data_IF_062465968296
#
_entry.id   IF_062465968296
#
_cell.length_a   1.000
_cell.length_b   1.000
_cell.length_c   1.000
_cell.angle_alpha   90.00
_cell.angle_beta   90.00
_cell.angle_gamma   90.00
#
_symmetry.space_group_name_H-M   'P 1'
#
loop_
_entity.id
_entity.type
_entity.pdbx_description
1 polymer ?
#
# COMPACT_ATOMS: atom_id res chain seq x y z
N UNK A 1 -16.04 0.70 2.68
CA UNK A 1 -17.26 -0.05 2.42
C UNK A 1 -16.32 -1.80 2.93
N UNK A 2 -15.37 -2.30 2.45
CA UNK A 2 -14.39 -3.80 2.17
C UNK A 2 -13.87 -3.40 4.17
N UNK A 3 -13.16 -2.72 3.65
CA UNK A 3 -12.78 -2.45 5.60
C UNK A 3 -13.79 -2.27 6.64
N UNK A 4 -15.00 -1.62 6.08
CA UNK A 4 -16.07 -1.46 7.33
C UNK A 4 -17.06 -2.36 7.60
N UNK A 5 -17.02 -3.64 6.33
CA UNK A 5 -17.93 -4.49 6.36
C UNK A 5 -18.50 -5.24 7.30
N UNK A 6 -18.22 -5.55 8.67
CA UNK A 6 -18.40 -6.04 9.85
C UNK A 6 -19.17 -5.01 10.67
N UNK A 7 -19.20 -3.76 10.04
CA UNK A 7 -20.10 -2.64 10.78
C UNK A 7 -21.55 -3.00 10.47
N UNK A 8 -21.91 -3.19 9.00
CA UNK A 8 -22.92 -3.22 8.92
C UNK A 8 -23.73 -4.59 9.30
N UNK A 9 -23.02 -5.37 9.32
CA UNK A 9 -23.78 -6.71 9.62
C UNK A 9 -24.21 -7.94 10.80
N UNK A 10 -23.20 -7.24 11.70
CA UNK A 10 -23.53 -7.42 13.28
C UNK A 10 -24.58 -6.49 13.74
N UNK A 11 -25.39 -7.44 14.51
CA UNK A 11 -27.00 -7.49 14.72
C UNK A 11 -27.38 -6.08 15.79
N UNK A 12 -27.00 -6.13 16.47
CA UNK A 12 -27.65 -4.56 16.99
C UNK A 12 -27.58 -3.63 16.46
N UNK A 13 -28.51 -2.14 16.27
CA UNK A 13 -28.38 -1.19 16.17
C UNK A 13 -28.01 -0.38 16.78
N UNK A 14 -26.42 0.10 17.09
CA UNK A 14 -25.62 0.95 18.10
C UNK A 14 -25.36 2.51 17.15
N UNK A 15 -24.61 3.22 18.15
CA UNK A 15 -24.60 4.56 17.36
C UNK A 15 -23.07 4.06 16.25
N UNK A 16 -22.55 3.17 16.06
CA UNK A 16 -21.22 3.04 15.26
C UNK A 16 -22.02 2.18 13.73
N UNK A 17 -22.61 1.46 14.23
CA UNK A 17 -23.62 0.84 12.94
C UNK A 17 -24.19 2.13 12.09
N UNK A 18 -25.25 2.82 12.88
CA UNK A 18 -25.77 4.36 12.33
C UNK A 18 -24.75 5.04 11.77
N UNK A 19 -24.24 5.18 12.29
CA UNK A 19 -22.72 6.49 11.86
C UNK A 19 -22.07 5.61 10.02
N UNK A 20 -22.02 3.97 10.40
CA UNK A 20 -21.61 3.65 8.93
C UNK A 20 -22.79 3.69 7.60
N UNK A 21 -24.01 3.51 8.28
CA UNK A 21 -25.01 3.83 6.93
C UNK A 21 -25.45 5.28 6.91
N UNK A 22 -24.84 6.12 7.81
CA UNK A 22 -25.22 7.28 7.63
C UNK A 22 -23.96 8.03 6.83
N UNK A 23 -22.73 7.42 6.96
CA UNK A 23 -21.38 7.86 5.73
C UNK A 23 -21.89 7.09 4.84
N UNK A 24 -22.50 6.05 4.32
CA UNK A 24 -22.52 5.14 3.28
C UNK A 24 -23.61 6.14 2.28
N UNK A 25 -24.81 6.57 3.17
CA UNK A 25 -25.84 7.54 2.73
C UNK A 25 -25.03 8.37 1.57
N UNK A 26 -24.58 9.00 2.33
CA UNK A 26 -23.75 10.29 1.89
C UNK A 26 -22.72 9.95 0.58
N UNK A 27 -22.26 9.15 1.07
CA UNK A 27 -21.02 8.86 -0.01
C UNK A 27 -21.82 8.46 -1.44
N UNK A 28 -23.29 7.38 -1.33
CA UNK A 28 -23.83 7.32 -2.26
C UNK A 28 -24.45 8.46 -2.89
N UNK A 29 -25.18 9.24 -2.33
CA UNK A 29 -25.74 10.71 -2.71
C UNK A 29 -25.21 11.05 -3.68
N UNK A 30 -23.42 11.37 -2.82
CA UNK A 30 -22.69 11.98 -3.79
C UNK A 30 -22.40 11.51 -5.12
N UNK A 31 -21.85 10.34 -4.80
CA UNK A 31 -21.49 9.31 -6.01
C UNK A 31 -22.89 9.32 -6.92
N UNK A 32 -24.03 9.64 -6.70
CA UNK A 32 -25.20 9.50 -7.82
C UNK A 32 -25.29 11.05 -8.66
N UNK A 33 -24.91 12.07 -7.88
CA UNK A 33 -24.77 13.26 -8.37
C UNK A 33 -23.89 13.63 -9.28
N UNK A 34 -22.54 13.42 -8.78
CA UNK A 34 -21.51 13.04 -9.80
C UNK A 34 -21.09 12.41 -10.92
N UNK A 35 -22.09 11.37 -11.04
CA UNK A 35 -21.91 10.54 -12.10
C UNK A 35 -22.90 10.47 -13.01
N UNK A 36 -24.02 11.40 -12.45
CA UNK A 36 -25.57 11.73 -13.41
C UNK A 36 -25.02 11.92 -14.98
N UNK A 37 -24.11 12.77 -15.10
CA UNK A 37 -23.40 12.95 -16.25
C UNK A 37 -23.18 12.11 -17.07
N UNK A 38 -22.64 11.07 -17.03
CA UNK A 38 -22.20 9.16 -17.29
C UNK A 38 -23.26 8.71 -17.61
N UNK A 39 -24.09 8.24 -16.23
CA UNK A 39 -25.17 7.07 -16.39
C UNK A 39 -26.67 8.28 -15.84
N UNK A 40 -27.30 8.95 -16.93
CA UNK A 40 -28.27 9.91 -15.75
C UNK A 40 -29.25 9.18 -15.17
N UNK A 41 -29.86 8.07 -16.25
CA UNK A 41 -31.09 7.19 -15.66
C UNK A 41 -31.07 6.54 -14.53
N UNK A 42 -29.63 5.64 -14.43
CA UNK A 42 -29.53 5.03 -13.46
C UNK A 42 -29.11 5.68 -11.84
N UNK A 43 -28.24 6.84 -12.13
CA UNK A 43 -28.67 7.78 -10.74
C UNK A 43 -29.61 8.58 -10.49
N UNK A 44 -30.33 9.14 -11.54
CA UNK A 44 -31.35 9.61 -11.34
C UNK A 44 -32.21 8.14 -10.37
N UNK A 45 -32.59 7.30 -10.99
CA UNK A 45 -33.12 6.47 -10.16
C UNK A 45 -33.01 6.04 -8.45
N UNK A 46 -31.37 5.65 -8.66
CA UNK A 46 -30.42 5.63 -7.10
C UNK A 46 -30.36 6.65 -6.39
N UNK A 47 -30.54 7.84 -6.54
CA UNK A 47 -30.66 9.13 -6.12
C UNK A 47 -31.97 9.38 -5.36
N UNK A 48 -33.27 9.05 -6.29
CA UNK A 48 -34.63 9.10 -5.56
C UNK A 48 -35.27 8.13 -4.68
N UNK A 49 -34.37 6.76 -4.69
CA UNK A 49 -34.57 5.87 -4.04
C UNK A 49 -33.82 6.17 -2.44
N UNK A 50 -32.66 6.91 -2.79
CA UNK A 50 -31.78 6.99 -1.52
C UNK A 50 -32.03 8.64 -0.53
N UNK A 51 -32.70 9.24 -1.22
CA UNK A 51 -33.41 10.08 -0.68
C UNK A 51 -35.15 10.13 -0.52
N UNK A 52 -35.78 9.31 -0.50
CA UNK A 52 -37.04 8.91 -0.69
C UNK A 52 -37.67 9.83 -1.11
N UNK A 53 -37.23 10.74 -2.18
CA UNK A 53 -37.95 12.10 -2.93
C UNK A 53 -37.65 11.37 -4.27
N UNK A 54 -38.98 12.38 -4.85
CA UNK A 54 -39.22 12.46 -6.06
C UNK A 54 -38.63 13.39 -7.21
N UNK A 55 -37.38 14.38 -6.65
CA UNK A 55 -37.08 15.27 -6.74
C UNK A 55 -35.63 14.70 -7.60
N UNK A 56 -35.87 15.30 -9.47
CA UNK A 56 -34.63 14.53 -10.01
C UNK A 56 -33.12 14.77 -9.51
N UNK A 57 -32.27 14.13 -9.55
CA UNK A 57 -30.83 14.21 -9.15
C UNK A 57 -30.17 15.46 -10.15
N UNK A 58 -30.67 15.72 -11.55
CA UNK A 58 -30.28 16.45 -12.12
C UNK A 58 -30.66 18.03 -11.98
N UNK A 59 -31.74 17.98 -11.52
CA UNK A 59 -31.94 19.70 -10.41
C UNK A 59 -31.31 19.52 -9.57
N UNK A 60 -30.19 19.05 -9.07
CA UNK A 60 -29.82 19.04 -7.97
C UNK A 60 -28.11 20.01 -8.13
N UNK A 61 -27.80 20.86 -7.21
CA UNK A 61 -26.34 21.32 -7.70
C UNK A 61 -25.22 20.57 -7.53
N UNK A 62 -24.13 20.53 -7.67
CA UNK A 62 -23.02 20.06 -7.41
C UNK A 62 -22.80 20.01 -6.25
N UNK A 63 -22.27 18.88 -5.64
CA UNK A 63 -21.45 18.78 -4.02
C UNK A 63 -20.44 19.60 -3.93
N UNK A 64 -20.55 20.74 -3.02
CA UNK A 64 -19.47 21.33 -2.60
C UNK A 64 -18.96 20.53 -1.50
N UNK A 65 -16.96 20.40 -1.20
CA UNK A 65 -16.96 19.78 0.01
C UNK A 65 -16.39 20.73 1.21
N UNK A 66 -15.78 20.49 2.26
CA UNK A 66 -15.93 20.63 3.49
C UNK A 66 -14.62 20.37 4.05
N UNK A 67 -13.44 21.56 4.10
CA UNK A 67 -12.35 21.12 4.70
C UNK A 67 -12.20 21.21 5.97
N UNK A 68 -13.16 21.30 6.35
CA UNK A 68 -13.31 20.50 7.88
C UNK A 68 -13.46 19.16 8.21
N UNK A 69 -14.28 18.35 7.36
CA UNK A 69 -14.06 17.07 7.63
C UNK A 69 -12.88 16.10 6.98
N UNK A 70 -11.95 16.92 6.42
CA UNK A 70 -11.31 16.21 5.47
C UNK A 70 -9.67 16.21 6.96
N UNK A 71 -9.64 15.21 7.23
CA UNK A 71 -8.29 14.14 7.68
C UNK A 71 -7.62 13.88 7.29
N UNK A 72 -6.36 14.65 7.12
CA UNK A 72 -5.28 14.24 6.16
C UNK A 72 -4.43 13.21 6.80
N UNK A 73 -4.25 13.07 8.38
CA UNK A 73 -3.17 12.55 9.24
C UNK A 73 -4.06 10.54 8.54
N UNK A 74 -5.75 10.81 8.97
CA UNK A 74 -6.42 9.26 8.83
C UNK A 74 -5.93 8.95 7.48
N UNK A 75 -6.18 10.06 6.26
CA UNK A 75 -5.98 9.48 4.98
C UNK A 75 -5.14 8.73 5.07
N UNK A 76 -4.29 9.48 5.13
CA UNK A 76 -2.28 8.84 4.65
C UNK A 76 -2.10 7.33 5.82
N UNK A 77 -2.85 7.56 6.95
CA UNK A 77 -2.69 6.34 7.68
C UNK A 77 -3.05 4.80 6.79
N UNK A 78 -4.97 5.32 6.36
CA UNK A 78 -5.53 4.36 5.91
C UNK A 78 -4.89 4.08 4.30
N UNK A 79 -4.13 5.06 3.44
CA UNK A 79 -3.78 4.84 2.34
C UNK A 79 -2.52 3.96 2.66
N UNK A 80 -1.64 3.76 3.53
CA UNK A 80 -0.90 2.94 3.62
C UNK A 80 -1.22 1.40 4.37
N UNK A 81 -2.12 1.47 5.31
CA UNK A 81 -3.10 0.03 5.07
C UNK A 81 -3.01 -0.52 3.87
N UNK A 82 -3.82 0.34 3.22
CA UNK A 82 -4.29 -0.80 1.81
C UNK A 82 -3.24 -0.88 1.27
N UNK A 83 -2.37 -0.25 1.07
CA UNK A 83 -0.65 -0.71 0.57
C UNK A 83 -0.42 -1.80 1.18
N UNK A 84 -0.20 -1.97 1.92
CA UNK A 84 0.58 -3.18 2.95
C UNK A 84 -0.90 -4.44 2.72
N UNK A 85 -2.24 -3.81 2.75
CA UNK A 85 -2.62 -5.56 2.55
C UNK A 85 -2.70 -5.59 0.99
N UNK A 86 -2.72 -4.81 -0.12
CA UNK A 86 -2.49 -5.14 -1.26
C UNK A 86 -1.48 -6.00 -1.08
N UNK A 87 -0.12 -5.47 -0.69
CA UNK A 87 1.26 -6.33 -0.74
C UNK A 87 1.32 -7.87 -0.56
N UNK A 88 0.78 -8.01 1.02
CA UNK A 88 0.12 -9.02 1.82
C UNK A 88 -0.92 -10.18 0.75
N UNK A 89 -1.93 -9.05 0.28
CA UNK A 89 -2.87 -10.23 -0.71
C UNK A 89 -2.30 -10.49 -1.93
N UNK A 90 -1.03 -9.91 -2.68
CA UNK A 90 -0.23 -10.41 -3.54
C UNK A 90 0.77 -11.77 -3.35
N UNK A 91 1.42 -11.70 -2.02
CA UNK A 91 2.13 -12.42 -2.01
C UNK A 91 1.29 -13.68 -1.85
N UNK A 92 -0.13 -13.78 -0.80
CA UNK A 92 -0.88 -14.66 -1.07
C UNK A 92 -1.22 -15.40 -2.31
N UNK A 93 -1.76 -14.50 -3.33
CA UNK A 93 -1.77 -14.61 -4.30
C UNK A 93 -0.73 -15.89 -5.07
N UNK A 94 0.51 -15.49 -5.14
CA UNK A 94 1.73 -16.02 -5.08
C UNK A 94 2.08 -17.20 -4.89
N UNK A 95 1.20 -17.63 -3.84
CA UNK A 95 2.15 -18.63 -2.83
C UNK A 95 1.11 -19.69 -2.77
N UNK A 96 -0.59 -19.20 -3.57
CA UNK A 96 -1.84 -19.73 -3.32
C UNK A 96 -2.26 -19.95 -2.24
N UNK A 97 -2.32 -19.21 -1.52
CA UNK A 97 -2.74 -19.07 -0.05
C UNK A 97 -3.86 -18.03 0.22
N UNK A 98 -5.13 -19.51 0.19
CA UNK A 98 -6.33 -18.74 0.76
C UNK A 98 -6.68 -17.66 1.42
N UNK A 99 -6.98 -16.70 1.49
CA UNK A 99 -7.63 -15.61 2.63
C UNK A 99 -8.02 -16.31 3.41
N UNK A 100 -9.05 -17.64 3.76
CA UNK A 100 -9.35 -17.78 4.68
C UNK A 100 -8.55 -18.20 5.54
N UNK A 101 -7.23 -19.29 5.02
CA UNK A 101 -6.77 -19.59 5.99
C UNK A 101 -5.59 -18.90 6.39
N UNK A 102 -6.02 -18.59 8.07
CA UNK A 102 -4.93 -17.84 9.21
C UNK A 102 -3.37 -17.98 8.76
N UNK A 103 -2.74 -16.92 8.56
CA UNK A 103 -1.35 -16.93 9.06
C UNK A 103 -1.04 -16.69 10.26
N UNK A 104 0.05 -17.09 10.67
CA UNK A 104 0.26 -16.77 12.29
C UNK A 104 0.73 -15.07 12.01
N UNK A 105 1.92 -14.58 11.17
CA UNK A 105 2.59 -13.48 12.19
C UNK A 105 2.81 -12.72 10.30
N UNK A 106 2.48 -11.07 10.10
CA UNK A 106 3.21 -10.57 9.05
C UNK A 106 4.08 -9.62 10.10
N UNK A 107 5.13 -9.50 9.35
CA UNK A 107 6.77 -8.25 9.47
C UNK A 107 6.20 -7.30 9.05
N UNK A 108 6.35 -6.03 9.54
CA UNK A 108 6.42 -4.69 8.88
C UNK A 108 7.28 -3.74 8.95
N UNK A 109 8.14 -3.63 8.54
CA UNK A 109 9.22 -2.82 8.98
C UNK A 109 8.63 -1.14 9.19
N UNK A 110 9.66 -0.05 9.81
CA UNK A 110 9.30 1.01 9.48
C UNK A 110 10.78 2.03 9.71
N UNK A 111 10.46 2.90 9.46
CA UNK A 111 11.94 3.73 9.33
C UNK A 111 11.89 5.36 10.49
N UNK A 112 10.44 5.24 11.18
CA UNK A 112 10.92 6.51 12.53
C UNK A 112 9.61 5.97 13.37
N UNK A 113 10.07 6.19 14.52
CA UNK A 113 8.72 6.20 15.59
C UNK A 113 7.47 6.62 15.21
N UNK A 114 7.23 7.82 14.24
CA UNK A 114 5.86 8.67 14.04
C UNK A 114 5.30 7.38 13.09
N UNK A 115 6.23 6.23 11.94
CA UNK A 115 5.65 5.95 11.09
C UNK A 115 5.27 4.56 12.40
N UNK A 116 6.08 4.20 12.95
CA UNK A 116 5.62 2.73 14.08
C UNK A 116 4.52 3.39 14.58
N UNK A 117 4.09 4.64 15.34
CA UNK A 117 2.65 5.09 16.01
C UNK A 117 1.61 4.66 15.16
N UNK A 118 1.38 5.44 13.19
CA UNK A 118 1.16 4.96 12.83
C UNK A 118 0.58 3.87 12.15
N UNK A 119 1.46 2.73 12.05
CA UNK A 119 1.36 1.47 11.98
C UNK A 119 0.41 1.00 13.22
N UNK A 120 0.40 0.86 14.01
CA UNK A 120 0.32 0.07 15.42
C UNK A 120 -1.45 0.82 15.34
N UNK A 121 -1.60 2.44 14.97
CA UNK A 121 -3.09 2.37 14.96
C UNK A 121 -3.48 1.55 13.78
N UNK A 122 -3.20 1.09 13.08
CA UNK A 122 -4.33 0.95 11.97
C UNK A 122 -3.81 -0.95 11.67
N UNK A 123 -3.08 -1.53 12.66
CA UNK A 123 -2.67 -2.52 12.65
C UNK A 123 -4.01 -3.94 13.05
N UNK A 124 -5.19 -3.63 13.64
CA UNK A 124 -5.90 -4.17 13.74
C UNK A 124 -6.98 -4.26 12.24
N UNK A 125 -6.60 -3.28 11.38
CA UNK A 125 -7.22 -3.43 10.14
C UNK A 125 -6.38 -4.61 8.92
N UNK A 126 -5.26 -4.21 9.32
CA UNK A 126 -4.50 -5.36 8.84
C UNK A 126 -4.41 -6.38 8.81
N UNK A 127 -4.83 -6.74 10.41
CA UNK A 127 -5.01 -8.15 10.74
C UNK A 127 -6.13 -8.67 9.72
N UNK A 128 -7.43 -7.88 10.47
CA UNK A 128 -8.64 -8.01 9.83
C UNK A 128 -8.51 -8.80 8.47
N UNK A 129 -8.32 -7.83 7.31
CA UNK A 129 -8.39 -7.95 6.19
C UNK A 129 -7.38 -8.87 5.54
N UNK A 130 -5.95 -9.19 6.35
CA UNK A 130 -5.66 -9.97 5.27
C UNK A 130 -5.19 -11.29 6.17
N UNK A 131 -6.25 -11.64 7.05
CA UNK A 131 -6.23 -12.66 8.15
C UNK A 131 -4.83 -13.33 9.09
N UNK A 132 -4.41 -12.14 9.78
CA UNK A 132 -3.16 -12.55 10.33
C UNK A 132 -3.33 -12.46 11.99
N UNK A 133 -2.72 -13.48 12.57
CA UNK A 133 -3.11 -13.46 14.54
C UNK A 133 -2.68 -12.24 14.61
N UNK A 134 -1.02 -11.85 13.94
CA UNK A 134 0.33 -11.13 14.88
C UNK A 134 0.68 -10.61 13.88
N UNK A 135 0.82 -8.52 14.01
CA UNK A 135 1.16 -7.74 13.19
C UNK A 135 2.66 -7.63 14.17
N UNK A 136 3.77 -7.58 14.08
CA UNK A 136 5.39 -7.55 14.32
C UNK A 136 5.82 -6.39 13.56
N UNK A 137 6.08 -5.38 14.25
CA UNK A 137 6.63 -3.81 13.72
C UNK A 137 8.19 -4.16 14.04
N UNK A 138 9.20 -3.52 12.85
CA UNK A 138 10.61 -3.89 13.27
C UNK A 138 10.83 -2.54 12.79
N UNK A 139 11.78 -1.83 13.23
CA UNK A 139 12.71 -0.52 12.75
C UNK A 139 13.85 -0.66 12.26
N UNK A 140 14.54 -1.86 12.49
CA UNK A 140 16.20 -2.53 11.73
C UNK A 140 15.71 -3.62 11.19
N UNK A 141 15.25 -3.42 9.71
CA UNK A 141 15.19 -4.72 8.61
C UNK A 141 16.67 -5.34 8.06
N UNK A 142 17.40 -4.39 8.62
CA UNK A 142 18.33 -4.85 8.08
C UNK A 142 19.06 -6.41 8.45
N UNK A 143 18.61 -6.71 9.33
CA UNK A 143 18.54 -7.99 10.18
C UNK A 143 17.67 -9.27 10.08
N UNK A 144 16.56 -8.73 9.22
CA UNK A 144 15.40 -9.47 9.05
C UNK A 144 15.45 -9.98 7.49
N UNK A 145 16.09 -8.66 6.72
CA UNK A 145 16.01 -8.80 5.30
C UNK A 145 17.34 -8.38 4.28
N UNK A 146 17.75 -9.92 3.76
CA UNK A 146 19.37 -9.49 3.08
C UNK A 146 18.81 -8.63 1.84
N UNK A 147 18.94 -7.62 1.76
CA UNK A 147 18.96 -6.54 0.50
C UNK A 147 20.04 -7.25 -0.77
N UNK A 148 19.30 -7.80 -1.55
CA UNK A 148 20.23 -7.56 -2.64
C UNK A 148 20.08 -6.76 -4.08
N UNK A 149 21.42 -6.02 -4.65
CA UNK A 149 21.39 -5.48 -5.89
C UNK A 149 21.61 -6.46 -7.09
N UNK A 150 20.50 -5.93 -8.79
CA UNK A 150 20.30 -6.81 -9.97
C UNK A 150 21.23 -5.39 -10.78
N UNK A 151 21.78 -5.66 -11.51
CA UNK A 151 22.16 -4.74 -12.79
C UNK A 151 21.21 -4.74 -13.62
N UNK A 152 20.35 -2.94 -13.83
CA UNK A 152 20.03 -2.82 -14.71
C UNK A 152 20.41 -2.34 -16.03
N UNK A 153 20.69 -3.50 -16.94
CA UNK A 153 20.84 -3.83 -18.13
C UNK A 153 20.46 -2.64 -19.19
N UNK A 154 19.09 -1.90 -19.22
CA UNK A 154 18.85 -0.67 -19.48
C UNK A 154 19.84 0.68 -19.71
N UNK A 155 20.58 1.06 -18.62
CA UNK A 155 20.90 1.89 -18.14
C UNK A 155 22.50 1.50 -18.28
N UNK A 156 22.91 0.46 -17.66
CA UNK A 156 24.38 0.15 -17.78
C UNK A 156 25.27 -0.14 -18.78
N UNK A 157 24.02 -0.85 -19.97
CA UNK A 157 24.28 -1.14 -21.17
C UNK A 157 24.86 -0.28 -22.23
N UNK A 158 24.28 1.25 -22.15
CA UNK A 158 25.09 2.55 -23.04
C UNK A 158 26.22 2.78 -22.36
N UNK A 159 26.10 2.38 -20.77
CA UNK A 159 27.39 3.22 -20.30
C UNK A 159 28.52 2.38 -19.72
N UNK A 160 28.84 1.43 -19.81
CA UNK A 160 29.89 0.57 -20.04
C UNK A 160 29.90 -0.47 -20.73
N UNK A 161 29.50 -0.75 -21.99
CA UNK A 161 29.32 -1.63 -22.61
C UNK A 161 30.07 -2.88 -22.90
N UNK A 162 32.02 -2.69 -23.03
CA UNK A 162 32.37 -4.45 -22.79
C UNK A 162 32.82 -4.33 -21.14
N UNK A 163 32.53 -3.52 -20.55
CA UNK A 163 33.31 -4.07 -18.94
C UNK A 163 31.62 -4.33 -18.01
N UNK A 164 30.44 -4.60 -19.02
CA UNK A 164 29.31 -4.61 -18.55
C UNK A 164 28.74 -5.96 -17.74
N UNK A 165 29.93 -6.92 -18.09
CA UNK A 165 30.15 -8.24 -17.56
C UNK A 165 30.89 -7.98 -15.88
N UNK A 166 31.91 -7.32 -16.28
CA UNK A 166 32.42 -7.16 -14.55
C UNK A 166 31.30 -6.13 -14.39
N UNK A 167 31.19 -5.17 -14.22
CA UNK A 167 30.12 -3.98 -13.32
C UNK A 167 29.20 -5.03 -12.63
N UNK A 168 28.41 -5.74 -13.30
CA UNK A 168 27.52 -6.63 -13.90
C UNK A 168 27.57 -7.83 -12.40
N UNK A 169 28.68 -8.56 -12.71
CA UNK A 169 29.55 -9.64 -11.12
C UNK A 169 29.77 -8.57 -9.82
N UNK A 170 30.16 -7.57 -9.68
CA UNK A 170 30.19 -6.75 -8.51
C UNK A 170 28.91 -6.11 -8.27
N UNK A 171 28.08 -5.77 -8.97
CA UNK A 171 26.72 -5.66 -8.50
C UNK A 171 25.94 -6.56 -7.72
N UNK A 172 25.79 -7.81 -8.51
CA UNK A 172 25.65 -9.04 -7.99
C UNK A 172 26.16 -9.24 -6.64
N UNK A 173 27.25 -8.74 -6.53
CA UNK A 173 28.14 -9.42 -4.87
C UNK A 173 27.98 -8.32 -4.14
N UNK A 174 27.37 -7.22 -4.37
CA UNK A 174 27.30 -6.04 -3.20
C UNK A 174 26.72 -6.76 -2.13
N UNK A 175 27.26 -6.10 -0.63
CA UNK A 175 26.85 -6.39 0.66
C UNK A 175 25.33 -5.55 0.78
N UNK A 176 24.74 -6.09 1.74
CA UNK A 176 23.83 -5.15 2.36
C UNK A 176 23.96 -3.87 2.52
N UNK A 177 25.44 -3.52 3.55
CA UNK A 177 26.03 -2.58 3.99
C UNK A 177 26.37 -1.67 2.72
N UNK A 178 26.49 -1.91 1.48
CA UNK A 178 27.31 -1.29 0.39
C UNK A 178 25.95 -0.86 -0.17
N UNK A 179 24.74 -1.60 -0.54
CA UNK A 179 23.61 -1.27 -1.11
C UNK A 179 22.95 -0.51 -0.08
N UNK A 180 23.09 0.33 1.41
CA UNK A 180 22.53 1.18 2.36
C UNK A 180 23.02 2.33 1.81
N UNK A 181 24.20 2.26 1.83
CA UNK A 181 25.00 3.32 1.36
C UNK A 181 24.75 3.85 0.17
N UNK A 182 24.72 3.20 -0.84
CA UNK A 182 23.98 3.95 -2.46
C UNK A 182 22.59 4.27 -2.45
N UNK A 183 21.82 3.42 -1.42
CA UNK A 183 20.40 4.15 -0.94
C UNK A 183 20.56 5.50 -0.34
N UNK A 184 21.73 5.69 0.35
CA UNK A 184 21.87 7.42 1.45
C UNK A 184 22.56 7.55 0.40
N UNK A 185 23.63 7.62 -0.09
CA UNK A 185 24.48 8.77 -1.15
C UNK A 185 24.03 8.49 -2.48
N UNK A 186 23.01 8.22 -2.54
CA UNK A 186 22.41 8.06 -4.19
C UNK A 186 23.79 7.34 -5.30
N UNK A 187 25.19 7.33 -4.94
CA UNK A 187 26.06 6.86 -5.40
C UNK A 187 27.30 5.81 -5.13
N UNK A 188 27.61 4.91 -5.90
CA UNK A 188 28.79 4.48 -5.11
C UNK A 188 30.11 4.49 -6.05
N UNK A 189 31.18 4.24 -5.60
CA UNK A 189 32.49 4.42 -6.08
C UNK A 189 33.25 2.63 -5.82
N UNK A 190 32.96 1.83 -6.92
CA UNK A 190 33.70 0.89 -6.85
C UNK A 190 35.77 1.12 -6.94
N UNK A 191 35.75 -0.26 -6.74
CA UNK A 191 37.49 -0.25 -6.71
C UNK A 191 37.39 -0.26 -8.58
N UNK A 192 38.26 0.76 -8.87
CA UNK A 192 38.53 1.13 -10.32
C UNK A 192 38.04 1.74 -10.67
N UNK A 193 37.61 2.92 -9.73
CA UNK A 193 37.08 4.31 -10.28
C UNK A 193 35.69 4.54 -10.98
N UNK A 194 34.83 3.37 -11.23
CA UNK A 194 33.50 3.12 -11.73
C UNK A 194 32.51 3.47 -10.48
N UNK A 195 31.79 4.50 -10.92
CA UNK A 195 30.64 5.24 -10.38
C UNK A 195 29.29 3.92 -11.10
N UNK A 196 28.54 3.76 -9.58
CA UNK A 196 27.52 3.35 -9.57
C UNK A 196 26.32 4.50 -9.00
N UNK A 197 25.49 4.58 -10.09
CA UNK A 197 24.31 5.48 -9.54
C UNK A 197 22.85 4.27 -8.93
N UNK A 198 22.44 4.97 -8.11
CA UNK A 198 21.29 4.28 -7.71
C UNK A 198 20.38 3.66 -8.73
N UNK A 199 19.85 4.45 -9.75
CA UNK A 199 19.13 4.66 -10.63
C UNK A 199 19.80 2.73 -11.58
N UNK A 200 20.77 3.16 -11.70
CA UNK A 200 21.71 1.68 -12.48
C UNK A 200 21.19 0.35 -11.81
N UNK A 201 20.90 0.19 -10.52
CA UNK A 201 20.68 -1.22 -9.76
C UNK A 201 19.19 -1.41 -9.37
N UNK A 202 18.90 -2.36 -9.38
CA UNK A 202 17.30 -3.23 -9.18
C UNK A 202 18.15 -3.62 -7.23
N UNK A 203 17.32 -2.86 -6.51
CA UNK A 203 17.09 -3.54 -5.43
C UNK A 203 16.41 -4.56 -5.15
N UNK A 204 16.50 -5.94 -4.48
CA UNK A 204 15.62 -6.78 -3.49
C UNK A 204 15.94 -7.26 -3.10
N UNK A 205 14.85 -7.74 -2.06
CA UNK A 205 15.11 -8.78 -1.04
C UNK A 205 14.86 -10.53 -1.40
N UNK A 206 16.25 -10.86 -0.50
CA UNK A 206 15.99 -12.45 -1.07
C UNK A 206 14.77 -13.15 0.36
N UNK A 207 14.13 -14.03 -0.26
CA UNK A 207 13.50 -14.68 0.75
C UNK A 207 14.18 -15.41 1.70
N UNK A 208 13.71 -15.49 2.37
CA UNK A 208 14.50 -16.13 4.02
C UNK A 208 14.21 -17.35 4.56
N UNK A 209 14.30 -18.32 4.31
CA UNK A 209 13.60 -19.80 4.83
C UNK A 209 12.82 -19.84 5.84
N UNK A 210 11.41 -19.81 5.48
CA UNK A 210 10.53 -19.75 5.96
C UNK A 210 9.58 -18.72 5.82
N UNK A 211 10.04 -17.47 5.19
CA UNK A 211 9.73 -16.18 5.06
C UNK A 211 9.42 -15.95 3.54
N UNK A 212 8.55 -14.92 3.18
CA UNK A 212 8.17 -14.38 2.15
C UNK A 212 8.06 -12.98 2.16
N UNK A 213 9.21 -12.33 0.71
CA UNK A 213 9.23 -11.17 0.75
C UNK A 213 8.34 -10.17 0.22
N UNK A 214 8.26 -9.51 -0.24
CA UNK A 214 7.39 -8.70 -1.12
C UNK A 214 7.93 -6.77 -0.69
N UNK A 215 8.65 -6.28 -1.63
CA UNK A 215 8.55 -4.62 -1.36
C UNK A 215 8.03 -3.50 -3.17
N UNK A 216 7.90 -2.58 -3.06
CA UNK A 216 7.47 -1.84 -3.79
C UNK A 216 7.92 -0.38 -3.73
N UNK A 217 8.77 -0.26 -4.61
CA UNK A 217 9.12 1.13 -4.97
C UNK A 217 9.72 2.18 -3.93
N UNK A 218 10.60 0.86 -3.08
CA UNK A 218 11.86 1.50 -2.11
C UNK A 218 10.60 1.73 -0.27
N UNK A 219 9.98 1.49 -0.41
CA UNK A 219 8.83 1.25 0.84
C UNK A 219 8.93 -0.46 1.57
#
# INVERSE_FOLDING_TARGET
VRLSRRRFWKGEYNTDKIAAFQTLLECLKTVSILSSPISPFFMDNLFQDLTMNNKSVHLTDFPNYSESLINKELQTKIRKSQEICSLALSLRKKEKIKVRQPLNKIIIPYRNDLEKEGLIDISEFIKSEINVKNVELVGDSSKILVKKAKPNFKLLGPKFGKDLKIVSSIINNLKSAEIEKIENEKTLVLENNIEILLEDIEIYFEDIEGWQVVSENGT
#
